data_IF_595146901644
#
_entry.id   IF_595146901644
#
_cell.length_a   1.000
_cell.length_b   1.000
_cell.length_c   1.000
_cell.angle_alpha   90.00
_cell.angle_beta   90.00
_cell.angle_gamma   90.00
#
_symmetry.space_group_name_H-M   'P 1'
#
loop_
_entity.id
_entity.type
_entity.pdbx_description
1 polymer ?
#
# COMPACT_ATOMS: atom_id res chain seq x y z
N UNK A 1 69.51 -11.13 6.17
CA UNK A 1 70.19 -9.56 6.42
C UNK A 1 69.28 -9.06 7.43
N UNK A 2 69.55 -7.72 8.48
CA UNK A 2 68.91 -7.45 9.04
C UNK A 2 68.05 -6.15 7.93
N UNK A 3 68.13 -5.74 7.16
CA UNK A 3 67.22 -5.23 6.17
C UNK A 3 65.84 -6.38 5.49
N UNK A 4 65.85 -7.45 5.44
CA UNK A 4 65.11 -8.50 5.11
C UNK A 4 63.95 -8.75 5.97
N UNK A 5 64.42 -8.66 7.22
CA UNK A 5 63.67 -8.97 8.21
C UNK A 5 62.71 -7.70 8.39
N UNK A 6 63.28 -6.54 8.27
CA UNK A 6 62.73 -5.49 9.17
C UNK A 6 61.13 -5.20 7.40
N UNK A 7 61.81 -5.74 5.74
CA UNK A 7 60.38 -5.72 5.14
C UNK A 7 59.82 -6.81 5.50
N UNK A 8 59.86 -7.93 5.96
CA UNK A 8 58.88 -8.64 6.00
C UNK A 8 58.14 -8.36 7.34
N UNK A 9 58.71 -7.61 8.19
CA UNK A 9 57.75 -7.63 9.46
C UNK A 9 57.00 -6.37 8.98
N UNK A 10 56.83 -5.60 7.81
CA UNK A 10 56.30 -4.37 7.83
C UNK A 10 54.64 -4.84 6.54
N UNK A 11 55.52 -5.87 5.82
CA UNK A 11 54.89 -6.37 5.02
C UNK A 11 53.73 -7.51 5.76
N UNK A 12 54.07 -8.06 6.67
CA UNK A 12 53.29 -8.63 7.46
C UNK A 12 52.09 -7.53 8.44
N UNK A 13 52.77 -6.55 8.96
CA UNK A 13 51.71 -5.32 9.33
C UNK A 13 50.74 -4.88 9.00
N UNK A 14 50.73 -4.73 7.31
CA UNK A 14 50.38 -4.06 6.26
C UNK A 14 49.02 -4.95 5.84
N UNK A 15 49.47 -6.14 5.86
CA UNK A 15 48.77 -7.17 5.49
C UNK A 15 47.88 -7.24 6.75
N UNK A 16 48.32 -7.56 7.94
CA UNK A 16 47.32 -7.50 9.32
C UNK A 16 46.39 -6.24 9.21
N UNK A 17 46.66 -5.30 8.70
CA UNK A 17 45.88 -3.83 8.88
C UNK A 17 44.38 -4.25 7.47
N UNK A 18 44.83 -4.69 6.60
CA UNK A 18 44.56 -5.11 5.22
C UNK A 18 43.24 -6.26 5.73
N UNK A 19 43.51 -7.18 6.50
CA UNK A 19 42.81 -8.17 6.38
C UNK A 19 41.54 -7.70 7.62
N UNK A 20 42.13 -6.90 8.89
CA UNK A 20 41.22 -6.60 9.60
C UNK A 20 40.19 -5.20 9.29
N UNK A 21 40.61 -4.33 8.20
CA UNK A 21 40.11 -3.26 7.01
C UNK A 21 38.57 -4.24 6.67
N UNK A 22 39.27 -5.33 5.85
CA UNK A 22 38.11 -6.57 5.04
C UNK A 22 36.87 -6.93 5.82
N UNK A 23 38.04 -7.47 7.39
CA UNK A 23 37.03 -8.27 8.45
C UNK A 23 35.76 -7.06 9.12
N UNK A 24 36.19 -5.78 9.16
CA UNK A 24 35.55 -4.84 9.61
C UNK A 24 34.51 -4.62 8.65
N UNK A 25 34.89 -4.29 7.25
CA UNK A 25 33.51 -4.18 6.00
C UNK A 25 33.01 -4.96 5.86
N UNK A 26 33.32 -6.36 6.14
CA UNK A 26 32.61 -7.33 5.99
C UNK A 26 31.17 -7.35 7.66
N UNK A 27 31.54 -7.40 8.59
CA UNK A 27 30.94 -7.37 10.16
C UNK A 27 30.14 -6.16 9.51
N UNK A 28 30.36 -4.56 9.24
CA UNK A 28 29.45 -3.44 9.19
C UNK A 28 28.42 -3.42 7.86
N UNK A 29 28.50 -4.77 6.80
CA UNK A 29 27.99 -4.59 5.93
C UNK A 29 26.70 -5.94 6.08
N UNK A 30 27.43 -6.60 6.97
CA UNK A 30 25.90 -7.99 7.71
C UNK A 30 25.44 -6.88 8.93
N UNK A 31 25.50 -6.45 9.68
CA UNK A 31 24.99 -5.48 10.30
C UNK A 31 24.05 -4.49 9.90
N UNK A 32 23.99 -3.89 8.85
CA UNK A 32 23.43 -3.25 7.89
C UNK A 32 22.48 -3.98 7.10
N UNK A 33 23.04 -5.01 6.85
CA UNK A 33 22.03 -6.13 6.04
C UNK A 33 20.76 -6.81 6.98
N UNK A 34 21.53 -7.14 8.20
CA UNK A 34 20.68 -7.40 9.15
C UNK A 34 19.83 -6.25 9.70
N UNK A 35 20.33 -4.92 9.92
CA UNK A 35 19.27 -4.17 9.83
C UNK A 35 18.17 -3.44 8.91
N UNK A 36 18.58 -3.64 7.88
CA UNK A 36 17.48 -3.78 6.93
C UNK A 36 16.05 -4.98 6.84
N UNK A 37 16.56 -6.05 7.17
CA UNK A 37 15.62 -7.15 7.39
C UNK A 37 14.87 -6.82 8.59
N UNK A 38 15.41 -6.90 9.29
CA UNK A 38 14.19 -6.32 11.24
C UNK A 38 13.43 -5.17 10.58
N UNK A 39 14.17 -4.18 10.09
CA UNK A 39 13.21 -2.91 9.85
C UNK A 39 12.28 -3.23 8.70
N UNK A 40 12.00 -4.16 8.21
CA UNK A 40 11.16 -4.92 6.87
C UNK A 40 10.54 -5.43 7.57
N UNK A 41 10.82 -6.59 8.26
CA UNK A 41 9.95 -7.46 9.57
C UNK A 41 8.94 -6.23 10.37
N UNK A 42 9.91 -5.37 10.78
CA UNK A 42 8.85 -4.32 11.58
C UNK A 42 7.67 -3.45 10.63
N UNK A 43 8.15 -3.06 9.66
CA UNK A 43 7.12 -2.47 8.83
C UNK A 43 5.90 -3.52 8.49
N UNK A 44 6.44 -4.62 7.90
CA UNK A 44 5.41 -5.90 7.91
C UNK A 44 4.52 -5.72 9.25
N UNK A 45 5.23 -5.93 10.31
CA UNK A 45 4.32 -6.25 11.56
C UNK A 45 3.00 -5.27 12.30
N UNK A 46 3.60 -3.74 11.43
CA UNK A 46 2.93 -2.81 11.83
C UNK A 46 2.16 -2.68 10.45
N UNK A 47 2.03 -3.06 9.33
CA UNK A 47 1.34 -2.93 8.22
C UNK A 47 -0.15 -3.69 8.60
N UNK A 48 0.33 -5.07 9.04
CA UNK A 48 -0.82 -6.38 9.26
C UNK A 48 -1.11 -5.88 10.29
N UNK A 49 -0.83 -4.93 11.61
CA UNK A 49 -1.72 -4.70 12.48
C UNK A 49 -2.88 -3.43 12.58
N UNK A 50 -2.63 -2.30 11.15
CA UNK A 50 -3.01 -1.65 11.15
C UNK A 50 -4.60 -1.90 10.65
N UNK A 51 -3.84 -2.85 9.19
CA UNK A 51 -5.03 -3.79 8.30
C UNK A 51 -6.03 -4.49 9.36
N UNK A 52 -5.22 -5.17 10.24
CA UNK A 52 -6.55 -5.65 11.14
C UNK A 52 -7.03 -5.03 12.08
N UNK A 53 -7.00 -3.57 12.30
CA UNK A 53 -7.39 -2.74 13.14
C UNK A 53 -8.89 -2.34 12.03
N UNK A 54 -8.40 -1.91 11.36
CA UNK A 54 -9.07 -1.52 9.85
C UNK A 54 -10.33 -2.08 9.13
N UNK A 55 -9.57 -3.55 9.35
CA UNK A 55 -11.03 -4.12 9.09
C UNK A 55 -11.94 -4.96 10.10
N UNK A 56 -11.59 -4.75 11.35
CA UNK A 56 -12.47 -4.74 12.57
C UNK A 56 -13.28 -4.02 12.64
N UNK A 57 -13.36 -2.60 12.39
CA UNK A 57 -14.23 -1.55 12.67
C UNK A 57 -15.24 -1.72 11.85
N UNK A 58 -15.39 -1.70 10.17
CA UNK A 58 -16.43 -2.17 9.16
C UNK A 58 -17.08 -4.00 9.71
N UNK A 59 -16.33 -4.67 9.92
CA UNK A 59 -17.06 -6.15 10.00
C UNK A 59 -17.65 -6.02 11.33
N UNK A 60 -17.42 -5.09 12.38
CA UNK A 60 -17.95 -5.12 13.62
C UNK A 60 -19.37 -4.38 13.41
N UNK A 61 -19.39 -3.24 12.51
CA UNK A 61 -20.55 -2.39 12.01
C UNK A 61 -21.42 -3.11 11.73
N UNK A 62 -20.91 -3.92 10.86
CA UNK A 62 -21.98 -4.91 9.68
C UNK A 62 -22.86 -5.97 10.33
N UNK A 63 -21.86 -6.43 11.40
CA UNK A 63 -22.35 -7.49 12.08
C UNK A 63 -23.50 -7.21 13.34
N UNK A 64 -23.36 -5.66 13.58
CA UNK A 64 -23.70 -5.47 14.45
C UNK A 64 -25.39 -4.96 13.68
N UNK A 65 -25.40 -4.28 12.93
CA UNK A 65 -26.54 -3.94 11.90
C UNK A 65 -27.38 -5.32 11.23
N UNK A 66 -26.64 -6.56 10.99
CA UNK A 66 -27.10 -7.51 11.10
C UNK A 66 -28.31 -8.16 11.98
N UNK A 67 -27.39 -7.94 13.44
CA UNK A 67 -27.77 -8.61 14.57
C UNK A 67 -29.14 -7.75 15.14
N UNK A 68 -28.92 -6.77 14.27
CA UNK A 68 -30.01 -5.74 15.19
C UNK A 68 -31.50 -5.97 13.92
N UNK A 69 -30.83 -5.95 13.24
CA UNK A 69 -32.10 -6.55 12.34
C UNK A 69 -32.80 -8.03 11.94
N UNK A 70 -31.83 -8.95 12.77
CA UNK A 70 -32.56 -10.01 12.72
C UNK A 70 -32.92 -10.11 14.21
N UNK A 71 -32.83 -9.63 15.42
CA UNK A 71 -33.34 -9.59 16.47
C UNK A 71 -34.64 -8.59 17.09
N UNK A 72 -34.63 -7.59 15.91
CA UNK A 72 -35.31 -6.81 16.41
C UNK A 72 -36.18 -5.91 15.34
N UNK A 73 -35.88 -6.62 13.44
CA UNK A 73 -36.22 -6.24 12.50
C UNK A 73 -38.00 -5.72 12.56
N UNK A 74 -38.25 -6.59 13.31
CA UNK A 74 -39.98 -6.86 13.29
C UNK A 74 -40.56 -5.29 13.81
N UNK A 75 -40.05 -4.69 14.73
CA UNK A 75 -40.03 -3.33 15.27
C UNK A 75 -39.71 -2.19 14.86
N UNK A 76 -38.65 -2.19 13.44
CA UNK A 76 -38.35 -1.38 12.75
C UNK A 76 -39.17 -0.61 11.55
N UNK A 77 -39.27 0.83 11.88
CA UNK A 77 -39.92 1.20 10.54
C UNK A 77 -39.11 0.82 9.06
N UNK A 78 -39.15 1.61 8.00
CA UNK A 78 -39.24 1.00 6.48
C UNK A 78 -37.96 1.72 6.47
N UNK A 79 -37.75 2.93 7.33
CA UNK A 79 -36.65 3.95 6.61
C UNK A 79 -35.63 3.55 7.60
N UNK A 80 -35.83 3.42 8.91
CA UNK A 80 -34.62 2.30 9.30
C UNK A 80 -34.13 0.98 9.36
N UNK A 81 -35.05 0.38 8.95
CA UNK A 81 -34.52 -0.55 7.79
C UNK A 81 -33.48 -0.61 6.82
N UNK A 82 -33.89 0.62 5.79
CA UNK A 82 -33.03 0.53 5.04
C UNK A 82 -32.00 1.46 5.40
N UNK A 83 -31.82 2.48 6.05
CA UNK A 83 -30.74 2.93 6.96
C UNK A 83 -29.47 1.20 7.14
N UNK A 84 -29.79 0.80 8.09
CA UNK A 84 -29.21 -0.34 7.94
C UNK A 84 -28.78 -0.94 7.54
N UNK A 85 -29.35 -1.22 6.37
CA UNK A 85 -29.03 -2.39 4.95
C UNK A 85 -28.06 -1.36 4.28
N UNK A 86 -27.95 -0.47 4.20
CA UNK A 86 -27.28 0.76 2.98
C UNK A 86 -25.86 0.52 4.08
N UNK A 87 -26.30 1.06 5.41
CA UNK A 87 -24.98 0.83 6.50
C UNK A 87 -24.13 -0.27 6.39
N UNK A 88 -24.75 -1.73 6.33
CA UNK A 88 -24.18 -3.07 5.75
C UNK A 88 -23.63 -2.92 4.15
N UNK A 89 -24.25 -2.18 3.10
CA UNK A 89 -23.87 -2.41 2.07
C UNK A 89 -22.35 -1.35 1.93
N UNK A 90 -22.56 -0.31 1.95
CA UNK A 90 -21.47 0.57 2.53
C UNK A 90 -19.61 -0.01 3.13
N UNK A 91 -20.28 -0.62 4.15
CA UNK A 91 -19.14 -1.15 5.37
C UNK A 91 -18.41 -2.14 3.95
N UNK A 92 -19.43 -2.93 3.60
CA UNK A 92 -19.00 -4.44 2.81
C UNK A 92 -18.08 -3.90 1.81
N UNK A 93 -18.38 -3.15 0.63
CA UNK A 93 -17.79 -1.99 -0.23
C UNK A 93 -16.44 -1.79 0.10
N UNK A 94 -16.48 -0.74 1.03
CA UNK A 94 -15.41 -0.31 1.82
C UNK A 94 -14.33 -1.84 2.03
N UNK A 95 -14.64 -2.76 2.65
CA UNK A 95 -13.71 -4.18 3.07
C UNK A 95 -13.40 -4.57 1.66
N UNK A 96 -14.09 -4.49 0.41
CA UNK A 96 -13.95 -5.25 -0.89
C UNK A 96 -12.57 -4.14 -1.27
N UNK A 97 -12.81 -2.58 -1.48
CA UNK A 97 -11.97 -1.96 -1.56
C UNK A 97 -10.52 -2.30 -1.16
N UNK A 98 -10.85 -2.24 0.09
CA UNK A 98 -9.50 -2.36 1.17
C UNK A 98 -8.20 -3.75 0.85
N UNK A 99 -9.52 -4.66 0.12
CA UNK A 99 -8.79 -5.71 0.46
C UNK A 99 -7.55 -6.20 -1.47
N UNK A 100 -8.76 -5.32 -2.04
CA UNK A 100 -8.05 -4.83 -3.69
C UNK A 100 -7.25 -4.09 -3.45
N UNK A 101 -6.98 -3.23 -2.88
CA UNK A 101 -5.78 -1.96 -2.63
C UNK A 101 -4.59 -2.94 -1.89
N UNK A 102 -4.81 -4.09 -0.98
CA UNK A 102 -4.01 -4.72 -0.49
C UNK A 102 -3.56 -5.68 -1.33
N UNK A 103 -4.01 -6.47 -2.06
CA UNK A 103 -3.67 -7.53 -3.42
C UNK A 103 -2.94 -6.78 -4.63
N UNK A 104 -3.10 -4.99 -4.86
CA UNK A 104 -2.44 -4.62 -5.11
C UNK A 104 -0.75 -4.50 -4.89
N UNK A 105 -0.79 -4.00 -3.41
CA UNK A 105 0.12 -3.56 -2.78
C UNK A 105 0.86 -4.82 -2.95
N UNK A 106 0.74 -6.41 -2.83
CA UNK A 106 1.08 -7.28 -2.46
C UNK A 106 1.47 -7.90 -4.07
N UNK A 107 0.85 -7.63 -5.22
CA UNK A 107 1.38 -7.31 -6.83
C UNK A 107 2.46 -7.18 -6.68
N UNK A 108 2.65 -5.60 -6.23
CA UNK A 108 3.78 -4.63 -6.56
C UNK A 108 5.40 -5.08 -5.74
N UNK A 109 4.90 -5.71 -4.32
CA UNK A 109 5.95 -6.23 -4.08
C UNK A 109 6.86 -7.90 -4.57
N UNK A 110 5.84 -8.35 -5.30
CA UNK A 110 6.11 -9.83 -5.54
C UNK A 110 6.92 -9.39 -7.01
N UNK A 111 6.98 -8.01 -7.84
CA UNK A 111 7.45 -7.43 -8.71
C UNK A 111 6.51 -8.00 -9.94
N UNK A 112 4.91 -8.68 -9.60
CA UNK A 112 4.13 -9.00 -10.71
C UNK A 112 3.42 -8.46 -11.16
N UNK A 113 3.41 -7.14 -11.15
CA UNK A 113 2.52 -6.06 -11.52
C UNK A 113 2.56 -5.59 -13.23
N UNK A 114 1.60 -6.92 -13.46
CA UNK A 114 1.47 -6.39 -15.26
C UNK A 114 1.30 -5.13 -15.75
N UNK A 115 1.80 -4.21 -15.88
CA UNK A 115 1.07 -2.90 -16.27
C UNK A 115 0.50 -3.06 -17.65
N UNK A 116 -0.81 -2.57 -17.57
CA UNK A 116 -1.11 -2.62 -19.01
C UNK A 116 -1.22 -1.12 -19.55
N UNK A 117 0.43 -0.71 -20.12
CA UNK A 117 0.14 0.66 -20.71
C UNK A 117 -0.48 0.57 -22.21
N UNK A 118 -1.30 1.65 -22.22
CA UNK A 118 -2.05 2.36 -23.79
C UNK A 118 -1.63 3.26 -23.31
N UNK A 119 -2.54 3.89 -24.90
CA UNK A 119 -2.43 5.57 -24.62
C UNK A 119 -3.53 5.24 -24.87
N UNK A 120 -3.71 6.47 -23.47
CA UNK A 120 -5.38 6.60 -23.42
C UNK A 120 -5.24 8.12 -23.45
N UNK A 121 -6.72 8.89 -23.24
CA UNK A 121 -7.33 10.18 -23.20
C UNK A 121 -7.23 10.45 -21.49
N UNK A 122 -6.62 11.19 -20.72
CA UNK A 122 -6.82 11.75 -19.37
C UNK A 122 -8.10 11.92 -19.50
N UNK A 123 -8.51 12.64 -20.07
CA UNK A 123 -10.39 12.93 -19.79
C UNK A 123 -11.41 11.74 -19.29
N UNK A 124 -11.14 10.71 -20.39
CA UNK A 124 -11.83 10.01 -19.76
C UNK A 124 -11.29 9.25 -18.84
N UNK A 125 -10.00 8.89 -18.29
CA UNK A 125 -9.86 8.47 -17.00
C UNK A 125 -10.30 9.42 -15.82
N UNK A 126 -10.11 10.72 -15.84
CA UNK A 126 -10.24 11.87 -15.02
C UNK A 126 -12.41 11.19 -15.07
N UNK A 127 -12.97 11.47 -15.78
CA UNK A 127 -14.55 10.91 -15.98
C UNK A 127 -15.12 10.35 -15.45
N UNK A 128 -14.59 8.79 -15.75
CA UNK A 128 -14.19 7.61 -15.29
C UNK A 128 -14.09 7.42 -13.75
N UNK A 129 -12.93 7.91 -13.04
CA UNK A 129 -12.70 8.29 -11.55
C UNK A 129 -13.93 9.06 -11.03
N UNK A 130 -14.49 10.28 -11.98
CA UNK A 130 -15.98 11.15 -11.12
C UNK A 130 -17.04 10.31 -10.76
N UNK A 131 -17.19 9.44 -12.13
CA UNK A 131 -18.21 8.72 -12.26
C UNK A 131 -18.60 7.61 -10.64
N UNK A 132 -17.19 7.35 -9.97
CA UNK A 132 -16.66 6.28 -9.12
C UNK A 132 -17.11 7.38 -7.76
N UNK A 133 -16.88 8.40 -7.86
CA UNK A 133 -16.77 9.80 -6.48
C UNK A 133 -18.12 10.12 -6.53
N UNK A 134 -18.74 10.83 -7.86
CA UNK A 134 -20.24 10.92 -7.54
C UNK A 134 -21.12 10.35 -6.85
N UNK A 135 -20.84 8.68 -6.40
CA UNK A 135 -21.60 7.83 -5.52
C UNK A 135 -21.73 8.00 -4.63
N UNK A 136 -20.41 8.86 -3.95
CA UNK A 136 -20.62 9.21 -2.49
C UNK A 136 -20.29 10.50 -2.06
N UNK A 137 -20.51 11.32 -2.81
CA UNK A 137 -20.18 12.55 -2.28
C UNK A 137 -20.94 13.68 -2.72
N UNK A 138 -22.72 13.68 -2.60
CA UNK A 138 -23.45 14.68 -2.48
C UNK A 138 -22.97 15.69 -1.63
N UNK A 139 -22.26 15.70 -0.77
CA UNK A 139 -21.66 17.00 -0.35
C UNK A 139 -20.64 18.17 -0.91
N UNK A 140 -19.79 17.34 -1.89
CA UNK A 140 -18.63 17.99 -2.39
C UNK A 140 -18.79 18.30 -3.74
N UNK A 141 -18.67 19.40 -4.09
CA UNK A 141 -18.49 19.57 -5.69
C UNK A 141 -17.09 20.15 -6.36
N UNK A 142 -16.69 18.62 -6.71
CA UNK A 142 -15.32 18.67 -7.29
C UNK A 142 -15.40 19.50 -9.12
N UNK A 143 -14.47 20.48 -9.05
CA UNK A 143 -14.42 20.82 -10.33
C UNK A 143 -12.81 19.95 -11.16
N UNK A 144 -13.20 20.26 -12.21
CA UNK A 144 -11.86 19.70 -13.06
C UNK A 144 -11.85 20.67 -14.23
N UNK A 145 -10.63 21.33 -14.08
CA UNK A 145 -9.96 22.65 -15.16
C UNK A 145 -8.94 21.79 -15.68
N UNK A 146 -8.96 21.77 -17.38
CA UNK A 146 -8.11 21.15 -17.93
C UNK A 146 -7.33 22.26 -19.08
N UNK A 147 -6.08 22.57 -19.04
CA UNK A 147 -5.76 23.64 -19.89
C UNK A 147 -5.41 23.05 -21.58
N UNK A 148 -5.65 21.77 -21.68
CA UNK A 148 -5.28 21.48 -23.24
C UNK A 148 -6.55 20.27 -23.08
N UNK A 149 -7.41 20.63 -24.41
CA UNK A 149 -8.70 19.74 -24.54
C UNK A 149 -7.87 18.16 -25.49
N UNK A 150 -6.95 17.67 -25.52
CA UNK A 150 -6.79 16.25 -25.58
C UNK A 150 -5.40 16.27 -25.49
N UNK A 151 -5.60 15.26 -23.91
CA UNK A 151 -4.20 14.71 -23.32
C UNK A 151 -3.88 13.28 -23.49
N UNK A 152 -3.18 13.47 -24.20
CA UNK A 152 -2.98 11.51 -24.52
C UNK A 152 -1.74 11.60 -23.56
N UNK A 153 -1.64 10.41 -22.76
CA UNK A 153 -0.46 9.95 -21.79
C UNK A 153 -0.15 8.08 -21.82
N UNK A 154 0.55 7.54 -21.82
CA UNK A 154 0.58 6.62 -21.81
C UNK A 154 0.70 5.95 -20.21
N UNK A 155 -0.32 5.35 -19.99
CA UNK A 155 -0.56 4.71 -18.30
C UNK A 155 -1.27 3.44 -18.68
N UNK A 156 -1.85 2.69 -17.47
CA UNK A 156 -2.74 2.14 -16.98
C UNK A 156 -3.81 2.62 -16.66
N UNK A 157 -4.64 2.80 -17.75
CA UNK A 157 -5.92 3.40 -17.09
C UNK A 157 -6.90 3.21 -15.89
N UNK A 158 -6.95 1.65 -15.62
CA UNK A 158 -7.37 1.01 -14.27
C UNK A 158 -6.57 1.98 -13.14
N UNK A 159 -5.88 1.81 -13.35
CA UNK A 159 -4.57 2.36 -11.90
C UNK A 159 -4.55 3.59 -11.33
N UNK A 160 -4.71 3.97 -12.84
CA UNK A 160 -4.76 5.80 -12.69
C UNK A 160 -6.33 6.25 -12.21
N UNK A 161 -7.44 5.72 -12.54
CA UNK A 161 -8.42 5.87 -11.98
C UNK A 161 -8.84 5.44 -10.75
N UNK A 162 -8.01 4.21 -9.77
CA UNK A 162 -7.93 4.03 -9.13
C UNK A 162 -7.03 4.80 -7.82
N UNK A 163 -6.03 5.27 -8.47
CA UNK A 163 -5.33 6.85 -7.66
C UNK A 163 -6.01 7.75 -7.42
N UNK A 164 -7.17 8.09 -8.75
CA UNK A 164 -7.73 9.30 -8.20
C UNK A 164 -8.94 9.45 -7.18
N UNK A 165 -9.95 7.92 -7.94
CA UNK A 165 -10.63 7.69 -6.41
C UNK A 165 -10.04 7.70 -5.16
N UNK A 166 -8.73 7.25 -4.44
CA UNK A 166 -8.32 7.06 -3.25
C UNK A 166 -8.00 8.59 -2.74
#
# INVERSE_FOLDING_TARGET
SAASDVYKRQLLSILGECALALENEKNAREKQEAAILAKNEQLRANLLRAISHDLRTPLTSISGNASNLLSNGDFFDNDTKKQLYMDIYDDSMWLINLVENLLAVTRIEEGRLNLRITEDLMDDVITEALHHINRKSEEHHIFVESKEEFLLAKMDAKLIVQVIIN
#
